data_IF_549449686487
#
_entry.id   IF_549449686487
#
_cell.length_a   1.000
_cell.length_b   1.000
_cell.length_c   1.000
_cell.angle_alpha   90.00
_cell.angle_beta   90.00
_cell.angle_gamma   90.00
#
_symmetry.space_group_name_H-M   'P 1'
#
loop_
_entity.id
_entity.type
_entity.pdbx_description
1 polymer ?
#
# COMPACT_ATOMS: atom_id res chain seq x y z
N UNK A 1 -9.78 -5.73 -25.67
CA UNK A 1 -9.15 -5.52 -24.50
C UNK A 1 -10.66 -6.25 -23.68
N UNK A 2 -10.67 -7.35 -23.24
CA UNK A 2 -11.88 -7.90 -21.83
C UNK A 2 -11.69 -7.43 -20.99
N UNK A 3 -12.99 -6.75 -20.21
CA UNK A 3 -12.81 -6.31 -18.83
C UNK A 3 -14.03 -7.57 -18.23
N UNK A 4 -13.33 -7.69 -17.20
CA UNK A 4 -14.90 -9.24 -16.45
C UNK A 4 -15.34 -8.25 -15.56
N UNK A 5 -16.08 -8.62 -14.88
CA UNK A 5 -17.11 -7.89 -14.21
C UNK A 5 -16.23 -8.18 -12.59
N UNK A 6 -17.09 -7.18 -11.71
CA UNK A 6 -15.89 -6.58 -10.64
C UNK A 6 -16.51 -7.39 -8.82
N UNK A 7 -16.30 -8.26 -8.98
CA UNK A 7 -16.46 -9.27 -7.93
C UNK A 7 -15.73 -10.32 -7.74
N UNK A 8 -15.66 -11.60 -8.97
CA UNK A 8 -14.65 -12.22 -9.49
C UNK A 8 -12.99 -12.00 -8.70
N UNK A 9 -12.69 -10.66 -9.96
CA UNK A 9 -11.60 -9.84 -9.44
C UNK A 9 -10.54 -10.07 -8.03
N UNK A 10 -10.86 -10.27 -6.95
CA UNK A 10 -9.90 -9.91 -6.06
C UNK A 10 -9.11 -11.20 -5.88
N UNK A 11 -9.97 -12.83 -5.73
CA UNK A 11 -9.38 -13.73 -6.21
C UNK A 11 -8.66 -13.93 -6.90
N UNK A 12 -8.94 -13.25 -7.95
CA UNK A 12 -8.02 -13.90 -9.29
C UNK A 12 -6.66 -12.88 -9.06
N UNK A 13 -7.15 -11.76 -8.62
CA UNK A 13 -5.82 -10.91 -8.44
C UNK A 13 -4.74 -11.12 -7.21
N UNK A 14 -5.33 -11.83 -6.04
CA UNK A 14 -4.56 -12.81 -5.48
C UNK A 14 -3.99 -14.13 -6.16
N UNK A 15 -4.61 -14.76 -6.94
CA UNK A 15 -3.89 -16.04 -7.48
C UNK A 15 -2.58 -15.51 -8.96
N UNK A 16 -3.61 -14.74 -9.57
CA UNK A 16 -2.07 -13.63 -10.68
C UNK A 16 -0.81 -13.10 -9.52
N UNK A 17 -0.74 -12.96 -8.21
CA UNK A 17 0.17 -12.40 -7.55
C UNK A 17 0.99 -13.97 -6.89
N UNK A 18 0.72 -15.20 -7.60
CA UNK A 18 1.12 -16.59 -7.21
C UNK A 18 1.47 -16.48 -8.01
N UNK A 19 0.91 -16.84 -9.46
CA UNK A 19 1.82 -17.20 -10.80
C UNK A 19 2.77 -16.66 -11.23
N UNK A 20 3.40 -15.29 -11.16
CA UNK A 20 4.23 -14.45 -11.10
C UNK A 20 5.70 -15.22 -10.44
N UNK A 21 5.68 -16.27 -9.79
CA UNK A 21 7.03 -17.27 -9.41
C UNK A 21 8.20 -16.32 -8.77
N UNK A 22 7.63 -15.10 -8.27
CA UNK A 22 8.53 -14.18 -7.50
C UNK A 22 9.32 -14.50 -6.08
N UNK A 23 9.55 -15.81 -5.85
CA UNK A 23 10.03 -16.08 -4.76
C UNK A 23 10.99 -14.82 -3.85
N UNK A 24 9.89 -14.42 -3.26
CA UNK A 24 10.12 -13.54 -2.07
C UNK A 24 10.97 -14.00 -1.07
N UNK A 25 12.62 -14.32 -1.07
CA UNK A 25 12.88 -15.05 -0.16
C UNK A 25 13.31 -13.52 0.98
N UNK A 26 12.86 -13.27 2.28
CA UNK A 26 12.92 -12.65 3.29
C UNK A 26 14.64 -12.63 3.79
N UNK A 27 15.15 -11.20 3.50
CA UNK A 27 16.58 -11.50 3.50
C UNK A 27 16.66 -11.23 4.45
N UNK A 28 17.99 -12.14 4.64
CA UNK A 28 18.71 -12.45 6.13
C UNK A 28 18.80 -10.71 7.15
N UNK A 29 18.39 -10.16 6.64
CA UNK A 29 18.22 -8.37 6.99
C UNK A 29 16.95 -8.63 7.97
N UNK A 30 16.13 -9.65 8.11
CA UNK A 30 15.58 -9.45 9.20
C UNK A 30 15.39 -10.56 9.89
N UNK A 31 16.69 -11.30 10.47
CA UNK A 31 17.15 -12.05 11.21
C UNK A 31 17.68 -11.10 12.47
N UNK A 32 18.33 -10.40 12.22
CA UNK A 32 19.32 -9.34 13.27
C UNK A 32 18.23 -8.10 13.80
N UNK A 33 17.28 -8.25 13.71
CA UNK A 33 16.49 -7.11 14.42
C UNK A 33 15.58 -7.89 15.45
N UNK A 34 16.11 -9.04 15.68
CA UNK A 34 15.39 -9.67 17.26
C UNK A 34 16.00 -9.57 18.46
N UNK A 35 16.81 -9.02 18.67
CA UNK A 35 17.51 -8.67 19.83
C UNK A 35 17.42 -7.54 20.35
N UNK A 36 16.97 -6.24 20.09
CA UNK A 36 17.31 -5.17 20.93
C UNK A 36 15.53 -4.39 21.54
N UNK A 37 14.40 -4.88 21.17
CA UNK A 37 13.51 -4.19 21.73
C UNK A 37 12.73 -4.43 22.45
N UNK A 38 12.40 -4.56 23.77
CA UNK A 38 11.07 -4.11 24.59
C UNK A 38 10.96 -2.10 24.62
N UNK A 39 9.52 -2.43 23.78
CA UNK A 39 9.13 -1.12 23.94
C UNK A 39 7.50 -1.38 23.78
N UNK A 40 6.97 0.13 24.85
CA UNK A 40 6.04 -0.24 25.08
C UNK A 40 4.63 0.19 23.94
N UNK A 41 3.81 -0.67 24.26
CA UNK A 41 2.21 -0.16 24.08
C UNK A 41 2.02 0.19 22.66
N UNK A 42 1.81 -0.54 21.46
CA UNK A 42 1.58 -0.21 20.48
C UNK A 42 0.18 -1.34 20.57
N UNK A 43 -0.90 -0.85 20.01
CA UNK A 43 -2.08 -1.48 19.25
C UNK A 43 -1.60 -2.54 18.42
N UNK A 44 -1.42 -3.80 19.21
CA UNK A 44 -1.14 -5.08 18.56
C UNK A 44 -2.27 -5.67 18.68
N UNK A 45 -3.15 -6.16 17.24
CA UNK A 45 -4.13 -6.90 17.57
C UNK A 45 -3.63 -8.04 18.21
N UNK A 46 -3.85 -8.35 19.60
CA UNK A 46 -3.44 -10.32 19.91
C UNK A 46 -3.53 -11.31 19.22
N UNK A 47 -1.86 -11.92 18.77
CA UNK A 47 -2.41 -12.37 17.48
C UNK A 47 -2.14 -14.36 17.79
N UNK A 48 -2.93 -14.37 19.44
CA UNK A 48 -3.33 -15.62 19.45
C UNK A 48 -4.17 -16.10 19.33
N UNK A 49 -4.67 -17.43 18.21
CA UNK A 49 -5.71 -18.18 18.39
C UNK A 49 -6.93 -17.91 18.37
N UNK A 50 -7.26 -16.72 17.80
CA UNK A 50 -8.78 -16.67 17.27
C UNK A 50 -8.97 -16.15 15.79
N UNK A 51 -10.32 -16.50 15.11
CA UNK A 51 -10.43 -15.37 14.17
C UNK A 51 -10.04 -14.44 14.11
N UNK A 52 -8.46 -14.20 12.98
CA UNK A 52 -7.95 -12.29 12.87
C UNK A 52 -9.00 -11.62 12.23
N UNK A 53 -8.88 -10.54 12.80
CA UNK A 53 -9.77 -9.54 11.84
C UNK A 53 -8.77 -9.13 11.00
N UNK A 54 -9.84 -9.29 9.86
CA UNK A 54 -9.16 -8.60 8.46
C UNK A 54 -8.45 -7.01 8.75
N UNK A 55 -7.13 -7.10 7.57
CA UNK A 55 -6.71 -6.28 7.55
C UNK A 55 -6.59 -5.04 6.69
N UNK A 56 -7.68 -5.71 6.16
CA UNK A 56 -8.37 -4.89 4.62
C UNK A 56 -8.78 -2.87 5.08
N UNK A 57 -8.82 -2.32 4.51
CA UNK A 57 -8.66 -0.75 5.33
C UNK A 57 -7.81 -0.34 6.15
N UNK A 58 -7.06 -1.18 5.89
CA UNK A 58 -6.01 -0.35 7.40
C UNK A 58 -4.29 -0.21 6.64
N UNK A 59 -4.01 0.78 6.58
CA UNK A 59 -2.43 0.90 6.54
C UNK A 59 -1.39 0.21 7.12
N UNK A 60 -0.55 -0.03 6.09
CA UNK A 60 1.16 -1.00 6.68
C UNK A 60 2.05 -0.06 6.63
N UNK A 61 2.79 0.34 7.44
CA UNK A 61 3.61 1.33 7.07
C UNK A 61 5.08 0.59 7.39
N UNK A 62 6.17 0.48 6.35
CA UNK A 62 6.99 0.17 6.97
C UNK A 62 7.96 0.34 8.00
N UNK A 63 8.46 -0.46 8.86
CA UNK A 63 9.29 0.21 9.71
C UNK A 63 10.54 0.76 9.78
N UNK A 64 11.13 1.71 10.34
CA UNK A 64 12.54 2.24 9.76
C UNK A 64 13.71 1.40 9.85
N UNK A 65 13.50 0.14 9.95
CA UNK A 65 14.82 -0.69 9.71
C UNK A 65 14.49 -1.99 8.69
N UNK A 66 13.46 -1.45 7.88
CA UNK A 66 13.07 -2.07 6.88
C UNK A 66 13.83 -1.26 5.79
N UNK A 67 14.74 -2.66 5.41
CA UNK A 67 15.93 -2.50 4.25
C UNK A 67 15.73 -3.04 2.44
N UNK A 68 14.39 -3.45 2.32
CA UNK A 68 13.63 -4.35 1.20
C UNK A 68 13.37 -2.66 0.52
N UNK A 69 14.60 -2.67 -0.86
CA UNK A 69 14.34 -1.33 -1.79
C UNK A 69 12.62 -0.90 -2.32
N UNK A 70 12.12 -1.95 -2.02
CA UNK A 70 10.82 -2.07 -2.76
C UNK A 70 9.66 -1.58 -1.93
N UNK A 71 9.93 -1.64 -0.39
CA UNK A 71 9.21 -1.08 0.66
C UNK A 71 9.71 -0.34 1.69
N UNK A 72 11.16 -0.06 1.48
CA UNK A 72 11.77 0.96 2.05
C UNK A 72 11.04 2.46 2.46
N UNK A 73 11.00 2.72 3.93
CA UNK A 73 9.40 3.70 3.84
C UNK A 73 8.50 3.87 3.15
N UNK A 74 7.78 2.83 2.62
CA UNK A 74 6.61 2.61 2.12
C UNK A 74 5.53 3.02 3.22
N UNK A 75 4.22 2.92 2.52
CA UNK A 75 3.10 3.22 3.30
C UNK A 75 2.45 2.57 2.49
N UNK A 76 1.49 1.14 2.52
CA UNK A 76 0.90 0.62 1.94
C UNK A 76 -0.94 0.55 2.28
N UNK A 77 -1.35 0.94 1.67
CA UNK A 77 -2.94 0.89 2.01
C UNK A 77 -3.55 -0.58 1.95
N UNK A 78 -3.82 -1.85 2.04
CA UNK A 78 -4.52 -2.66 2.32
C UNK A 78 -5.83 -2.96 1.53
N UNK A 79 -6.17 -3.35 0.60
CA UNK A 79 -7.80 -3.33 0.04
C UNK A 79 -8.05 -4.74 0.03
N UNK A 80 -7.75 -5.60 0.24
CA UNK A 80 -7.95 -7.05 0.58
C UNK A 80 -6.74 -7.58 1.56
N UNK A 81 -7.77 -8.82 2.52
CA UNK A 81 -6.89 -9.51 3.88
C UNK A 81 -7.99 -10.57 3.77
N UNK A 82 -7.18 -11.87 3.73
CA UNK A 82 -7.80 -13.10 4.41
C UNK A 82 -6.40 -13.55 4.65
N UNK A 83 -6.38 -13.62 6.24
CA UNK A 83 -5.25 -14.95 6.48
C UNK A 83 -5.07 -16.57 5.37
N UNK A 84 -6.01 -16.70 5.08
CA UNK A 84 -6.01 -18.30 4.24
C UNK A 84 -5.56 -17.85 2.89
N UNK A 85 -6.18 -16.73 2.13
CA UNK A 85 -5.70 -16.08 0.88
C UNK A 85 -4.56 -15.29 0.56
N UNK A 86 -4.34 -15.20 1.33
CA UNK A 86 -3.30 -13.74 1.24
C UNK A 86 -3.62 -12.15 1.58
N UNK A 87 -3.10 -11.57 0.99
CA UNK A 87 -2.92 -10.10 1.38
C UNK A 87 -2.90 -9.55 -0.39
N UNK A 88 -3.92 -8.27 -0.51
CA UNK A 88 -3.47 -7.42 -1.39
C UNK A 88 -3.00 -5.97 -1.22
N UNK A 89 -2.18 -5.06 -2.16
CA UNK A 89 -2.59 -3.25 -0.52
C UNK A 89 -1.46 -2.86 -2.23
N UNK A 90 -1.80 -1.60 -2.50
CA UNK A 90 -0.46 -0.49 -3.04
C UNK A 90 -0.34 0.77 -1.98
N UNK A 91 1.21 0.74 -2.50
CA UNK A 91 2.00 1.71 -1.97
C UNK A 91 1.55 3.44 -2.44
N UNK A 92 1.09 4.32 -1.32
CA UNK A 92 0.23 5.14 -1.98
C UNK A 92 1.45 6.53 -1.33
N UNK A 93 2.72 6.35 -1.02
CA UNK A 93 3.19 7.28 -0.99
C UNK A 93 4.58 7.69 -1.76
N UNK A 94 4.15 6.99 -2.67
CA UNK A 94 5.56 6.62 -3.84
C UNK A 94 5.12 7.25 -5.06
N UNK A 95 4.86 8.61 -5.66
CA UNK A 95 4.43 9.57 -6.51
C UNK A 95 5.82 9.33 -7.72
N UNK A 96 4.98 8.87 -9.01
CA UNK A 96 6.21 8.68 -10.35
C UNK A 96 6.48 9.75 -10.96
N UNK A 97 5.89 11.32 -10.15
CA UNK A 97 6.18 12.29 -11.07
C UNK A 97 5.64 12.85 -12.47
N UNK A 98 4.53 11.74 -12.60
CA UNK A 98 3.83 11.35 -13.91
C UNK A 98 2.50 11.61 -13.89
N UNK A 99 1.56 11.56 -15.07
CA UNK A 99 0.44 11.53 -15.28
C UNK A 99 -0.25 10.47 -16.06
N UNK A 100 -1.50 10.41 -16.30
CA UNK A 100 -1.74 8.62 -16.43
C UNK A 100 -1.48 9.22 -18.86
N UNK A 101 -1.19 10.79 -19.30
CA UNK A 101 -0.80 10.98 -20.32
C UNK A 101 0.61 10.26 -20.82
N UNK A 102 1.11 10.61 -19.61
CA UNK A 102 2.91 10.28 -20.07
C UNK A 102 3.12 8.97 -20.34
N UNK A 103 1.95 7.74 -19.61
CA UNK A 103 2.29 6.13 -19.49
C UNK A 103 1.38 5.48 -20.56
N UNK A 104 0.16 6.17 -21.58
CA UNK A 104 -0.73 5.48 -22.31
C UNK A 104 -0.42 5.81 -23.82
N UNK A 105 -0.43 5.06 -24.39
CA UNK A 105 -0.31 5.43 -25.84
C UNK A 105 -0.89 5.62 -26.77
N UNK A 106 -2.40 5.20 -26.36
CA UNK A 106 -3.34 5.99 -26.96
C UNK A 106 -4.10 7.71 -25.81
N UNK A 107 -4.51 7.96 -26.53
CA UNK A 107 -4.98 9.56 -26.31
C UNK A 107 -5.80 8.95 -24.73
N UNK A 108 -5.57 9.33 -23.60
CA UNK A 108 -6.53 8.86 -22.61
C UNK A 108 -7.55 10.02 -22.99
N UNK A 109 -9.37 9.47 -21.88
CA UNK A 109 -9.72 10.69 -21.68
C UNK A 109 -9.18 11.92 -20.86
N UNK A 110 -10.01 13.14 -21.79
CA UNK A 110 -9.28 14.54 -20.89
C UNK A 110 -8.98 14.71 -19.87
N UNK A 111 -9.98 14.44 -19.31
CA UNK A 111 -10.07 14.11 -17.61
C UNK A 111 -8.97 13.30 -16.80
N UNK A 112 -8.80 12.32 -17.51
CA UNK A 112 -7.73 11.60 -17.04
C UNK A 112 -6.21 11.33 -17.01
N UNK A 113 -6.32 12.52 -18.21
CA UNK A 113 -5.06 12.81 -18.69
C UNK A 113 -4.12 13.40 -17.46
N UNK A 114 -4.25 13.67 -17.04
CA UNK A 114 -4.03 14.66 -15.61
C UNK A 114 -4.16 14.21 -14.36
N UNK A 115 -4.51 12.79 -14.35
CA UNK A 115 -4.64 11.88 -13.21
C UNK A 115 -3.26 11.49 -12.29
N UNK A 116 -2.36 12.03 -11.61
CA UNK A 116 -1.12 11.52 -11.00
C UNK A 116 -1.07 9.46 -10.58
N UNK A 117 -0.18 9.49 -11.31
CA UNK A 117 0.32 8.07 -10.94
C UNK A 117 1.95 7.87 -10.05
N UNK A 118 1.08 6.53 -9.03
CA UNK A 118 2.15 6.22 -7.92
C UNK A 118 2.37 5.30 -8.17
N UNK A 119 4.08 4.79 -7.98
CA UNK A 119 4.19 3.18 -7.86
C UNK A 119 3.63 2.06 -6.58
N UNK A 120 2.96 1.58 -7.11
CA UNK A 120 1.85 1.21 -6.25
C UNK A 120 2.16 -0.47 -5.68
N UNK A 121 3.56 -1.05 -6.22
CA UNK A 121 4.12 -2.05 -5.70
C UNK A 121 5.17 -2.82 -6.96
N UNK A 122 5.90 -3.90 -6.41
CA UNK A 122 7.11 -4.64 -7.10
C UNK A 122 6.46 -5.52 -8.12
N UNK A 123 4.90 -5.97 -7.88
CA UNK A 123 4.21 -7.02 -8.88
C UNK A 123 3.42 -5.64 -9.60
N UNK A 124 3.64 -6.50 -11.17
CA UNK A 124 2.74 -5.98 -11.96
C UNK A 124 2.73 -4.70 -12.43
N UNK A 125 4.44 -4.56 -12.31
CA UNK A 125 4.89 -3.01 -12.88
C UNK A 125 4.18 -2.72 -14.55
N UNK A 126 4.09 -3.33 -15.39
CA UNK A 126 3.79 -3.41 -16.83
C UNK A 126 2.52 -2.51 -16.90
N UNK A 127 1.76 -2.46 -15.50
CA UNK A 127 -0.10 -2.73 -15.40
C UNK A 127 -0.27 -1.35 -14.98
N UNK A 128 -1.30 -0.26 -15.12
CA UNK A 128 -1.92 0.74 -15.03
C UNK A 128 -3.07 0.41 -14.59
N UNK A 129 -3.34 0.62 -13.14
CA UNK A 129 -4.70 0.48 -12.56
C UNK A 129 -5.57 1.69 -11.93
N UNK A 130 -6.48 1.76 -12.50
CA UNK A 130 -7.26 3.14 -11.77
C UNK A 130 -7.64 2.49 -10.34
N UNK A 131 -7.65 3.78 -9.20
CA UNK A 131 -8.63 3.39 -8.02
C UNK A 131 -8.96 4.51 -7.32
N UNK A 132 -10.31 4.31 -6.84
CA UNK A 132 -11.10 6.00 -6.21
C UNK A 132 -10.90 5.44 -4.97
N UNK A 133 -10.34 6.26 -3.95
CA UNK A 133 -10.37 6.42 -2.49
C UNK A 133 -11.28 7.60 -2.31
N UNK A 134 -12.08 7.10 -1.38
CA UNK A 134 -13.43 7.63 -0.53
C UNK A 134 -12.86 7.73 0.91
N UNK A 135 -13.21 8.89 1.43
CA UNK A 135 -13.36 8.84 3.30
C UNK A 135 -15.35 9.09 3.44
N UNK A 136 -15.53 7.86 3.97
CA UNK A 136 -16.29 7.74 4.41
C UNK A 136 -16.71 7.47 6.25
N UNK A 137 -17.42 8.78 6.66
CA UNK A 137 -17.60 8.87 7.68
C UNK A 137 -17.82 8.07 9.21
N UNK A 138 -17.98 6.66 8.61
CA UNK A 138 -18.57 5.53 9.21
C UNK A 138 -17.46 4.14 9.27
N UNK A 139 -17.33 4.65 8.56
CA UNK A 139 -15.95 3.21 7.96
C UNK A 139 -14.74 3.55 7.18
N UNK A 140 -14.53 5.00 7.43
CA UNK A 140 -12.57 5.14 7.31
C UNK A 140 -12.74 5.15 5.91
N UNK A 141 -11.09 5.08 5.40
CA UNK A 141 -11.14 4.87 4.06
C UNK A 141 -11.56 3.97 3.88
N UNK A 142 -12.23 4.03 1.86
CA UNK A 142 -12.66 2.91 1.01
C UNK A 142 -11.58 3.10 0.22
N UNK A 143 -10.85 1.75 -0.76
CA UNK A 143 -10.38 2.00 -1.73
C UNK A 143 -10.83 0.97 -2.81
N UNK A 144 -11.67 1.47 -3.73
CA UNK A 144 -12.35 0.68 -4.98
C UNK A 144 -10.96 0.72 -5.76
N UNK A 145 -10.26 -0.55 -6.05
CA UNK A 145 -9.07 -1.15 -7.22
C UNK A 145 -9.66 -1.55 -8.34
N UNK A 146 -8.84 -1.61 -9.37
CA UNK A 146 -9.52 -1.72 -10.52
C UNK A 146 -10.67 -1.03 -11.11
N UNK A 147 -10.83 -0.16 -10.95
CA UNK A 147 -11.77 1.01 -11.74
C UNK A 147 -11.42 1.28 -12.99
N UNK A 148 -12.58 1.31 -13.75
CA UNK A 148 -13.16 0.52 -15.21
C UNK A 148 -12.06 1.67 -15.71
N UNK A 149 -12.20 2.04 -17.04
CA UNK A 149 -11.73 3.89 -17.60
C UNK A 149 -12.75 4.64 -17.97
N UNK A 150 -13.90 4.09 -17.81
CA UNK A 150 -14.92 4.63 -18.07
C UNK A 150 -15.66 5.29 -16.66
N UNK A 151 -15.65 4.63 -15.52
CA UNK A 151 -15.86 4.83 -14.19
C UNK A 151 -15.24 5.91 -13.58
N UNK A 152 -14.11 5.48 -14.05
CA UNK A 152 -12.66 6.89 -13.63
C UNK A 152 -13.35 7.87 -14.05
N UNK A 153 -13.20 8.40 -15.46
CA UNK A 153 -13.59 8.90 -16.13
C UNK A 153 -15.14 9.62 -15.67
N UNK A 154 -15.60 9.13 -15.33
CA UNK A 154 -16.99 9.64 -14.82
C UNK A 154 -17.05 10.11 -13.22
N UNK A 155 -15.96 9.50 -12.51
CA UNK A 155 -15.97 9.46 -11.23
C UNK A 155 -15.32 11.32 -11.46
N UNK A 156 -14.08 11.66 -12.15
CA UNK A 156 -13.39 13.11 -12.07
C UNK A 156 -14.51 13.96 -13.03
N UNK A 157 -14.67 13.63 -14.04
CA UNK A 157 -15.95 14.64 -14.65
C UNK A 157 -17.49 14.74 -13.69
N UNK A 158 -18.05 14.21 -13.14
CA UNK A 158 -18.89 13.91 -11.87
C UNK A 158 -18.40 15.13 -10.73
N UNK A 159 -16.91 15.11 -10.54
CA UNK A 159 -16.47 15.49 -9.13
C UNK A 159 -17.42 15.05 -7.83
N UNK A 160 -16.94 13.86 -8.08
CA UNK A 160 -16.87 12.61 -7.15
C UNK A 160 -16.30 13.07 -5.94
N UNK A 161 -16.81 12.78 -4.44
CA UNK A 161 -16.04 12.99 -3.01
C UNK A 161 -14.66 12.24 -3.30
N UNK A 162 -14.96 10.94 -4.16
CA UNK A 162 -13.84 10.14 -4.38
C UNK A 162 -12.37 10.89 -5.01
N UNK A 163 -11.59 10.89 -4.79
CA UNK A 163 -10.21 11.64 -5.10
C UNK A 163 -9.38 9.78 -6.17
N UNK A 164 -9.47 10.34 -7.26
CA UNK A 164 -9.17 9.10 -7.90
C UNK A 164 -7.73 9.13 -8.59
N UNK A 165 -7.28 7.91 -8.06
CA UNK A 165 -5.45 7.76 -8.55
C UNK A 165 -4.89 6.92 -9.52
N UNK A 166 -3.89 6.85 -10.30
CA UNK A 166 -3.71 5.47 -10.95
C UNK A 166 -2.17 5.23 -10.51
N UNK A 167 -1.85 3.84 -10.18
CA UNK A 167 -1.06 3.00 -9.91
C UNK A 167 -0.37 2.00 -11.01
N UNK A 168 1.04 2.03 -10.39
CA UNK A 168 1.63 1.10 -11.62
C UNK A 168 2.24 0.01 -10.44
N UNK A 169 1.80 -1.19 -10.85
CA UNK A 169 1.78 -2.32 -10.23
C UNK A 169 1.15 -2.15 -8.71
N UNK A 170 1.63 -3.48 -7.80
CA UNK A 170 0.60 -3.40 -6.68
C UNK A 170 1.80 -4.83 -5.67
N UNK A 171 1.40 -4.50 -4.44
CA UNK A 171 1.92 -5.35 -3.40
C UNK A 171 0.72 -7.17 -3.23
N UNK A 172 1.72 -8.06 -2.70
CA UNK A 172 0.91 -8.96 -2.96
C UNK A 172 1.80 -9.96 -1.93
N UNK A 173 0.73 -10.45 -0.81
CA UNK A 173 1.24 -11.60 -0.04
C UNK A 173 0.99 -12.70 -0.01
N UNK A 174 1.24 -13.62 -0.15
CA UNK A 174 1.21 -15.48 0.20
C UNK A 174 0.05 -15.45 1.45
N UNK A 175 -0.40 -16.48 0.92
CA UNK A 175 -1.44 -16.87 2.79
C UNK A 175 -0.37 -16.81 3.69
N UNK A 176 -0.57 -16.28 4.81
CA UNK A 176 -0.02 -16.33 6.46
C UNK A 176 1.61 -15.55 6.63
N UNK A 177 1.55 -15.17 5.18
CA UNK A 177 2.93 -13.93 4.49
C UNK A 177 2.67 -12.96 5.19
N UNK A 178 1.80 -12.25 5.43
CA UNK A 178 2.08 -11.10 5.88
C UNK A 178 1.72 -10.94 7.36
N UNK A 179 1.23 -12.06 7.87
CA UNK A 179 1.14 -12.18 9.22
C UNK A 179 2.78 -12.67 9.94
N UNK A 180 3.39 -13.11 8.90
CA UNK A 180 4.60 -13.74 9.17
C UNK A 180 5.56 -12.30 9.46
N UNK A 181 4.96 -11.76 8.77
CA UNK A 181 6.29 -10.21 8.46
C UNK A 181 5.98 -9.37 9.61
N UNK A 182 4.31 -8.91 9.66
CA UNK A 182 3.58 -8.51 11.20
C UNK A 182 4.53 -8.70 12.56
N UNK A 183 4.40 -10.26 12.59
CA UNK A 183 4.90 -10.97 13.85
C UNK A 183 6.69 -10.46 13.67
N UNK A 184 7.45 -10.69 12.96
CA UNK A 184 8.62 -9.66 12.75
C UNK A 184 8.80 -8.49 12.86
N UNK A 185 8.01 -7.59 12.82
CA UNK A 185 7.52 -6.11 12.97
C UNK A 185 8.48 -5.27 11.83
N UNK A 186 8.31 -6.29 10.64
CA UNK A 186 8.52 -5.89 9.44
C UNK A 186 7.14 -4.38 8.76
N UNK A 187 6.47 -4.36 9.88
CA UNK A 187 5.48 -3.17 9.55
C UNK A 187 4.79 -3.05 10.82
N UNK A 188 4.11 -1.78 10.91
CA UNK A 188 3.47 -0.98 11.94
C UNK A 188 2.21 -0.86 10.97
N UNK A 189 1.10 -1.17 11.58
CA UNK A 189 -0.60 -1.00 11.82
C UNK A 189 -0.92 0.09 11.95
N UNK A 190 -1.67 1.17 11.21
CA UNK A 190 -1.77 2.13 11.43
C UNK A 190 -3.78 1.99 10.60
N UNK A 191 -4.28 3.00 11.57
CA UNK A 191 -5.73 3.01 10.73
C UNK A 191 -5.34 4.57 9.76
N UNK A 192 -6.09 4.53 8.79
CA UNK A 192 -6.21 5.48 7.61
C UNK A 192 -6.92 7.18 8.51
N UNK A 193 -6.31 7.90 7.87
CA UNK A 193 -7.01 9.36 8.36
C UNK A 193 -7.68 10.26 7.38
N UNK A 194 -8.20 11.26 6.86
CA UNK A 194 -8.42 11.68 6.07
C UNK A 194 -7.52 12.43 5.13
N UNK A 195 -6.21 12.79 5.73
CA UNK A 195 -4.50 13.37 5.26
C UNK A 195 -4.60 12.13 3.90
N UNK A 196 -4.88 10.95 4.08
CA UNK A 196 -4.50 10.42 2.84
C UNK A 196 -4.95 11.02 1.54
N UNK A 197 -5.92 11.66 1.76
CA UNK A 197 -6.56 12.03 0.18
C UNK A 197 -6.31 13.25 -0.05
N UNK A 198 -5.03 14.17 0.89
CA UNK A 198 -4.17 14.58 -0.02
C UNK A 198 -2.45 14.96 -0.26
N UNK A 199 -3.30 14.37 -1.91
CA UNK A 199 -1.95 13.68 -2.42
C UNK A 199 -1.00 14.48 -2.20
N UNK A 200 -1.16 15.57 -2.36
CA UNK A 200 0.95 16.25 -2.08
C UNK A 200 1.50 15.63 -0.60
N UNK A 201 0.63 15.58 0.35
CA UNK A 201 1.07 15.09 1.37
C UNK A 201 1.73 13.68 1.42
N UNK A 202 1.26 12.81 0.56
CA UNK A 202 1.41 11.16 0.51
C UNK A 202 3.14 10.89 0.62
N UNK A 203 4.12 12.05 -0.43
CA UNK A 203 5.61 11.57 -0.17
C UNK A 203 5.95 11.71 1.25
N UNK A 204 5.53 12.68 1.68
CA UNK A 204 5.94 12.91 3.14
C UNK A 204 5.11 12.03 4.05
N UNK A 205 3.92 11.40 3.81
CA UNK A 205 3.40 10.77 4.67
C UNK A 205 3.98 9.66 5.91
N UNK A 206 5.20 9.26 5.14
CA UNK A 206 5.87 7.97 6.42
C UNK A 206 6.43 8.51 7.17
N UNK A 207 7.14 9.70 7.10
CA UNK A 207 7.98 10.67 7.85
C UNK A 207 6.73 11.10 9.03
N UNK A 208 5.69 11.71 8.78
CA UNK A 208 5.01 12.32 9.19
C UNK A 208 3.96 11.41 10.36
N UNK A 209 3.54 9.77 9.83
CA UNK A 209 3.50 8.68 10.81
C UNK A 209 4.30 8.84 11.69
N UNK A 210 6.13 8.56 11.36
CA UNK A 210 7.06 8.21 11.96
C UNK A 210 7.41 9.12 13.39
N UNK A 211 6.78 10.62 12.95
CA UNK A 211 7.38 11.87 13.89
C UNK A 211 5.99 11.74 15.01
N UNK A 212 4.54 11.22 14.51
CA UNK A 212 3.31 11.26 15.07
C UNK A 212 3.71 9.77 16.54
N UNK A 213 4.34 8.71 16.12
CA UNK A 213 4.42 7.49 17.16
C UNK A 213 5.99 7.62 17.73
N UNK A 214 5.90 8.88 18.06
CA UNK A 214 6.98 9.55 19.13
C UNK A 214 8.67 9.59 18.70
N UNK A 215 9.22 10.49 19.83
CA UNK A 215 10.39 10.77 19.86
C UNK A 215 11.56 9.52 19.14
N UNK A 216 11.21 8.48 19.68
CA UNK A 216 11.89 7.03 19.23
C UNK A 216 12.07 7.23 17.63
N UNK A 217 10.66 7.05 17.27
CA UNK A 217 10.66 6.61 16.14
C UNK A 217 10.78 8.02 14.51
N UNK A 218 10.92 9.17 15.52
CA UNK A 218 11.55 9.85 15.00
C UNK A 218 12.53 10.14 14.65
N UNK A 219 13.48 10.01 15.48
CA UNK A 219 15.27 9.64 15.44
C UNK A 219 15.38 8.54 14.13
N UNK A 220 14.88 7.39 14.81
CA UNK A 220 14.87 6.79 13.15
C UNK A 220 14.82 6.61 12.03
N UNK A 221 13.64 7.62 11.82
CA UNK A 221 13.08 7.87 10.31
C UNK A 221 14.44 8.87 10.05
N UNK A 222 14.76 9.72 11.11
CA UNK A 222 16.34 10.25 10.65
C UNK A 222 17.55 10.26 10.32
N UNK A 223 17.46 8.56 10.38
CA UNK A 223 18.14 7.87 9.90
C UNK A 223 19.02 7.96 8.11
N UNK A 224 20.06 7.83 7.54
CA UNK A 224 20.52 8.07 6.38
C UNK A 224 19.90 6.53 5.74
N UNK A 225 19.74 6.88 4.48
CA UNK A 225 19.13 5.82 3.93
C UNK A 225 20.25 4.85 3.63
N UNK A 226 21.60 4.98 3.56
CA UNK A 226 22.37 3.81 3.77
C UNK A 226 23.44 3.87 4.98
N UNK A 227 23.08 2.67 5.63
CA UNK A 227 23.77 2.75 6.82
C UNK A 227 25.49 2.75 6.81
N UNK A 228 26.43 2.72 6.02
CA UNK A 228 27.40 3.21 5.78
C UNK A 228 27.71 4.37 6.20
N UNK A 229 27.10 5.60 6.32
CA UNK A 229 26.85 7.17 5.65
C UNK A 229 27.10 7.58 7.06
N UNK A 230 26.82 6.35 8.22
CA UNK A 230 27.20 6.71 10.03
C UNK A 230 28.35 6.70 10.55
#
# INVERSE_FOLDING_TARGET
MKFSEGRAGCKEDIAAARADGGSFRPSAVIQLARALFKVSSFYMPNLDDGPRPSLAGSLLVAHPNMLDPNFRRAVLFISAHDPKDGALGVIINRPLDRQVADLVTETPPANLAEVPVFLGGPVGKNQLMFAAFEWQKSKGLKLNHNVGLAEANDAVDQKSPATICAFVGYAGWGAGQLEAEMKQKAWLLQKPSPSVLELDRLPKLWFDIMRSLGPWYKMLAAAPDDPSLN
#
